data_IF_901056900757
#
_entry.id   IF_901056900757
#
_cell.length_a   1.000
_cell.length_b   1.000
_cell.length_c   1.000
_cell.angle_alpha   90.00
_cell.angle_beta   90.00
_cell.angle_gamma   90.00
#
_symmetry.space_group_name_H-M   'P 1'
#
loop_
_entity.id
_entity.type
_entity.pdbx_description
1 polymer ?
#
# COMPACT_ATOMS: atom_id res chain seq x y z
N UNK A 1 -6.62 6.44 -2.79
CA UNK A 1 -6.30 7.65 -3.71
C UNK A 1 -4.71 8.81 -3.51
N UNK A 2 -4.23 8.68 -4.53
CA UNK A 2 -2.92 8.92 -4.23
C UNK A 2 -2.26 9.87 -5.89
N UNK A 3 -1.55 11.26 -4.95
CA UNK A 3 -1.12 12.05 -6.54
C UNK A 3 0.92 11.47 -6.10
N UNK A 4 1.28 11.33 -7.36
CA UNK A 4 2.54 11.11 -7.35
C UNK A 4 3.19 11.16 -8.69
N UNK A 5 4.53 11.31 -8.86
CA UNK A 5 4.87 11.43 -9.71
C UNK A 5 6.14 10.36 -10.37
N UNK A 6 6.47 9.66 -11.60
CA UNK A 6 6.84 8.79 -11.66
C UNK A 6 7.52 8.93 -13.29
N UNK A 7 8.21 8.44 -13.57
CA UNK A 7 9.17 8.85 -14.54
C UNK A 7 10.20 7.29 -14.87
N UNK A 8 9.81 6.70 -15.85
CA UNK A 8 10.40 5.61 -16.43
C UNK A 8 10.63 4.29 -15.35
N UNK A 9 9.09 4.18 -14.84
CA UNK A 9 8.89 3.24 -13.72
C UNK A 9 9.49 3.65 -12.55
N UNK A 10 10.42 4.88 -12.40
CA UNK A 10 10.49 5.16 -10.88
C UNK A 10 9.51 6.13 -10.26
N UNK A 11 9.26 6.19 -8.69
CA UNK A 11 8.74 7.52 -8.36
C UNK A 11 9.49 8.52 -8.17
N UNK A 12 9.45 9.53 -8.29
CA UNK A 12 9.67 10.98 -8.24
C UNK A 12 9.16 10.99 -7.39
N UNK A 13 9.91 11.56 -6.05
CA UNK A 13 9.50 12.31 -4.84
C UNK A 13 8.80 13.70 -4.84
N UNK A 14 7.81 13.48 -4.68
CA UNK A 14 6.95 14.90 -4.87
C UNK A 14 7.62 15.68 -3.28
N UNK A 15 8.09 16.52 -3.36
CA UNK A 15 9.10 17.24 -1.76
C UNK A 15 7.68 18.22 -1.12
N UNK A 16 7.62 18.03 -0.11
CA UNK A 16 7.19 19.02 0.90
C UNK A 16 6.96 20.16 1.00
N UNK A 17 7.76 20.84 0.36
CA UNK A 17 8.56 21.86 -0.01
C UNK A 17 7.49 22.61 -1.45
N UNK A 18 7.64 21.72 -2.46
CA UNK A 18 6.61 21.80 -3.60
C UNK A 18 5.50 21.78 -3.49
N UNK A 19 5.35 20.84 -2.56
CA UNK A 19 3.50 20.11 -2.30
C UNK A 19 3.16 21.56 -1.38
N UNK A 20 3.60 22.29 -0.90
CA UNK A 20 3.04 23.53 -0.17
C UNK A 20 3.11 25.17 -0.89
N UNK A 21 4.49 24.97 -1.98
CA UNK A 21 4.28 25.68 -3.04
C UNK A 21 2.83 25.58 -4.18
N UNK A 22 2.79 24.64 -4.41
CA UNK A 22 1.56 24.18 -5.26
C UNK A 22 0.20 24.74 -4.39
N UNK A 23 0.17 24.11 -3.81
CA UNK A 23 -1.04 24.23 -2.48
C UNK A 23 -1.35 25.91 -2.29
N UNK A 24 -0.14 26.74 -2.80
CA UNK A 24 -0.41 28.19 -2.41
C UNK A 24 -0.60 28.32 -3.54
N UNK A 25 -0.74 28.55 -4.99
CA UNK A 25 -0.97 29.13 -6.08
C UNK A 25 -2.06 28.20 -6.71
N UNK A 26 -2.66 27.11 -5.84
CA UNK A 26 -4.42 27.45 -6.29
C UNK A 26 -5.11 27.35 -5.08
N UNK A 27 -6.57 28.00 -6.14
CA UNK A 27 -7.27 28.54 -5.12
C UNK A 27 -8.20 27.37 -4.09
N UNK A 28 -8.19 27.77 -2.97
CA UNK A 28 -9.13 26.58 -1.79
C UNK A 28 -8.29 25.84 -1.25
N UNK A 29 -7.03 26.19 -1.92
CA UNK A 29 -5.93 25.18 -0.94
C UNK A 29 -5.42 25.71 0.04
N UNK A 30 -5.15 25.28 1.47
CA UNK A 30 -4.80 25.75 2.99
C UNK A 30 -3.77 24.74 3.25
N UNK A 31 -2.33 24.98 4.07
CA UNK A 31 -1.81 24.51 4.64
C UNK A 31 -2.54 24.52 6.08
N UNK A 32 -2.32 23.28 6.44
CA UNK A 32 -3.73 23.49 7.89
C UNK A 32 -2.33 23.01 9.02
N UNK A 33 -1.20 21.79 8.77
CA UNK A 33 0.01 21.60 9.64
C UNK A 33 0.61 21.37 8.36
N UNK A 34 1.94 20.72 8.90
CA UNK A 34 3.24 20.45 8.29
C UNK A 34 3.46 19.81 7.04
N UNK A 35 2.93 18.48 7.14
CA UNK A 35 2.09 17.45 6.59
C UNK A 35 0.99 17.67 5.72
N UNK A 36 -0.16 18.21 6.19
CA UNK A 36 -1.45 18.22 5.58
C UNK A 36 -1.42 19.56 5.08
N UNK A 37 -2.22 18.91 3.76
CA UNK A 37 -2.91 20.37 2.76
C UNK A 37 -4.21 19.81 2.92
N UNK A 38 -5.26 21.03 3.08
CA UNK A 38 -6.24 20.97 3.26
C UNK A 38 -7.19 21.90 1.78
N UNK A 39 -8.07 21.18 0.93
CA UNK A 39 -8.48 22.12 -0.23
C UNK A 39 -10.52 22.25 0.92
N UNK A 40 -10.79 23.05 0.72
CA UNK A 40 -12.07 23.96 0.44
C UNK A 40 -12.98 25.00 -0.09
N UNK A 41 -14.19 24.53 -0.42
CA UNK A 41 -15.13 25.31 -1.41
C UNK A 41 -16.19 25.84 -0.50
N UNK A 42 -16.12 26.15 0.70
CA UNK A 42 -16.91 26.30 1.93
C UNK A 42 -18.22 25.56 1.84
N UNK A 43 -18.22 24.67 1.04
CA UNK A 43 -19.94 23.59 1.23
C UNK A 43 -19.16 22.21 1.75
N UNK A 44 -17.95 21.80 1.18
CA UNK A 44 -17.07 20.77 1.53
C UNK A 44 -15.77 20.85 1.49
N UNK A 45 -15.12 19.81 2.34
CA UNK A 45 -13.62 19.59 2.64
C UNK A 45 -12.76 18.58 2.31
N UNK A 46 -11.83 18.61 2.27
CA UNK A 46 -10.62 17.22 2.37
C UNK A 46 -9.17 17.45 2.64
N UNK A 47 -8.78 16.06 3.16
CA UNK A 47 -7.64 16.62 3.60
C UNK A 47 -6.26 15.62 2.13
N UNK A 48 -5.41 16.19 2.20
CA UNK A 48 -4.35 15.53 1.81
C UNK A 48 -3.28 15.45 2.46
N UNK A 49 -2.59 13.76 2.80
CA UNK A 49 -1.55 14.10 3.62
C UNK A 49 -0.18 13.31 2.96
N UNK A 50 1.08 14.36 2.99
CA UNK A 50 2.05 13.93 2.81
C UNK A 50 3.04 12.84 3.10
N UNK A 51 3.63 11.91 2.55
CA UNK A 51 4.00 10.75 2.89
C UNK A 51 4.65 10.30 2.03
N UNK A 52 6.44 9.78 2.26
CA UNK A 52 7.20 9.22 1.28
C UNK A 52 7.26 9.57 -0.22
N UNK A 53 6.87 10.60 -0.33
CA UNK A 53 7.17 11.25 -1.89
C UNK A 53 5.96 11.70 -2.52
N UNK A 54 4.65 11.70 -1.78
CA UNK A 54 3.71 11.59 -2.27
C UNK A 54 2.57 12.28 -1.41
N UNK A 55 0.94 12.40 -1.65
CA UNK A 55 0.01 13.21 -1.12
C UNK A 55 -1.09 11.96 -1.55
N UNK A 56 -2.09 11.64 -0.46
CA UNK A 56 -2.91 10.91 -0.52
C UNK A 56 -3.85 11.17 -0.01
N UNK A 57 -4.93 10.67 0.09
CA UNK A 57 -6.09 10.64 0.73
C UNK A 57 -7.12 9.39 0.56
N UNK A 58 -7.77 8.99 1.82
CA UNK A 58 -8.77 8.29 1.90
C UNK A 58 -10.01 8.21 1.42
N UNK A 59 -10.52 9.65 0.36
CA UNK A 59 -11.76 9.76 0.11
C UNK A 59 -11.29 9.32 -1.81
N UNK A 60 -12.75 8.75 -2.45
CA UNK A 60 -12.27 8.23 -3.41
C UNK A 60 -13.84 9.05 -4.38
N UNK A 61 -14.47 9.96 -3.84
CA UNK A 61 -15.41 10.80 -4.58
C UNK A 61 -15.28 11.65 -5.43
N UNK A 62 -15.60 11.82 -6.49
CA UNK A 62 -15.32 12.28 -8.10
C UNK A 62 -15.27 13.90 -7.88
N UNK A 63 -15.91 14.72 -6.91
CA UNK A 63 -15.05 16.06 -6.31
C UNK A 63 -13.87 15.83 -6.37
N UNK A 64 -13.39 15.10 -4.84
CA UNK A 64 -12.42 15.08 -4.64
C UNK A 64 -11.30 14.85 -5.34
N UNK A 65 -11.81 14.03 -6.76
CA UNK A 65 -10.54 13.84 -7.95
C UNK A 65 -10.33 14.88 -8.32
N UNK A 66 -11.71 15.75 -8.92
CA UNK A 66 -11.01 16.99 -9.45
C UNK A 66 -10.41 17.65 -9.18
N UNK A 67 -10.58 18.09 -7.81
CA UNK A 67 -9.51 18.92 -7.13
C UNK A 67 -7.88 18.10 -7.43
N UNK A 68 -7.40 16.81 -6.52
CA UNK A 68 -7.04 16.02 -6.69
C UNK A 68 -5.91 16.56 -7.96
N UNK A 69 -6.97 15.97 -9.26
CA UNK A 69 -6.17 16.32 -10.72
C UNK A 69 -5.92 17.96 -11.04
N UNK A 70 -6.14 18.86 -10.94
CA UNK A 70 -5.74 20.16 -10.69
C UNK A 70 -4.62 20.38 -9.50
N UNK A 71 -4.24 19.77 -8.71
CA UNK A 71 -3.25 19.64 -7.78
C UNK A 71 -2.18 19.03 -8.24
N UNK A 72 -2.70 17.87 -9.08
CA UNK A 72 -1.42 17.17 -10.05
C UNK A 72 -0.65 17.84 -11.13
N UNK A 73 -1.88 18.33 -11.83
CA UNK A 73 -0.92 18.90 -13.27
C UNK A 73 -0.13 20.48 -12.54
N UNK A 74 -0.24 21.13 -11.18
CA UNK A 74 0.41 22.10 -10.60
C UNK A 74 1.85 21.26 -10.74
N UNK A 75 1.90 20.10 -9.73
CA UNK A 75 2.85 19.55 -9.45
C UNK A 75 3.10 18.71 -10.64
N UNK A 76 2.80 18.88 -12.08
CA UNK A 76 3.59 17.86 -12.83
C UNK A 76 3.41 16.64 -13.12
N UNK A 77 2.59 15.56 -12.02
CA UNK A 77 2.20 14.24 -11.40
C UNK A 77 0.39 13.84 -11.64
N UNK A 78 0.49 12.97 -11.62
CA UNK A 78 -0.71 12.01 -12.01
C UNK A 78 -1.34 11.59 -10.74
N UNK A 79 -3.02 11.58 -10.79
CA UNK A 79 -4.53 11.42 -9.74
C UNK A 79 -3.74 9.29 -9.98
N UNK A 80 -3.79 8.28 -9.32
CA UNK A 80 -3.21 7.03 -9.18
C UNK A 80 -4.29 6.89 -8.11
N UNK A 81 -5.56 5.21 -8.88
CA UNK A 81 -6.12 5.21 -7.83
C UNK A 81 -5.55 3.04 -7.03
N UNK A 82 -6.53 2.60 -6.27
CA UNK A 82 -5.94 1.99 -5.36
C UNK A 82 -5.49 0.52 -6.56
N UNK A 83 -6.35 0.55 -7.85
CA UNK A 83 -6.09 -0.37 -8.24
C UNK A 83 -5.05 -0.16 -9.14
N UNK A 84 -4.38 0.71 -9.25
CA UNK A 84 -2.93 0.99 -10.33
C UNK A 84 -3.39 1.68 -11.26
N UNK A 85 -4.88 2.63 -11.53
CA UNK A 85 -5.19 2.98 -12.98
C UNK A 85 -4.68 3.93 -12.14
N UNK A 86 -5.06 5.44 -13.58
CA UNK A 86 -3.90 6.44 -13.63
C UNK A 86 -5.47 7.80 -14.12
N UNK A 87 -6.21 8.60 -13.22
CA UNK A 87 -7.23 8.96 -13.95
C UNK A 87 -7.35 10.47 -14.66
N UNK A 88 -7.67 10.50 -15.43
CA UNK A 88 -7.26 11.76 -16.82
C UNK A 88 -8.62 12.64 -16.28
N UNK A 89 -9.56 12.18 -15.74
CA UNK A 89 -10.65 13.14 -15.47
C UNK A 89 -11.34 12.05 -14.67
N UNK A 90 -12.35 12.85 -13.60
CA UNK A 90 -12.99 11.92 -12.37
C UNK A 90 -13.86 10.43 -12.89
N UNK A 91 -14.05 10.41 -13.74
CA UNK A 91 -14.71 9.08 -14.65
C UNK A 91 -13.94 8.75 -15.97
N UNK A 92 -12.68 8.68 -16.08
CA UNK A 92 -12.03 8.38 -17.31
C UNK A 92 -10.52 7.93 -16.51
N UNK A 93 -10.36 6.99 -16.69
CA UNK A 93 -9.00 5.96 -16.24
C UNK A 93 -8.61 5.32 -17.26
N UNK A 94 -7.02 4.98 -17.22
CA UNK A 94 -6.35 4.31 -17.90
C UNK A 94 -4.93 3.92 -16.99
N UNK A 95 -4.35 2.51 -17.69
CA UNK A 95 -3.62 2.34 -17.10
C UNK A 95 -2.08 2.76 -17.12
N UNK A 96 -1.36 3.31 -16.45
CA UNK A 96 -0.02 4.00 -16.63
C UNK A 96 1.23 2.86 -16.97
N UNK A 97 1.99 2.92 -17.63
CA UNK A 97 2.84 1.98 -17.93
C UNK A 97 4.25 2.13 -16.93
N UNK A 98 3.97 2.61 -16.17
CA UNK A 98 4.95 2.95 -14.93
C UNK A 98 4.25 1.81 -13.93
N UNK A 99 3.42 1.83 -13.82
CA UNK A 99 2.45 0.71 -12.90
C UNK A 99 2.74 -0.38 -13.31
N UNK A 100 3.22 -1.02 -14.69
CA UNK A 100 3.16 -2.19 -14.91
C UNK A 100 4.22 -2.92 -14.41
N UNK A 101 5.67 -2.26 -13.92
CA UNK A 101 6.69 -3.04 -12.91
C UNK A 101 6.33 -2.67 -11.57
N UNK A 102 5.28 -1.83 -10.92
CA UNK A 102 5.24 -1.94 -9.54
C UNK A 102 4.40 -3.11 -8.90
N UNK A 103 3.46 -3.28 -10.10
CA UNK A 103 2.24 -4.51 -9.66
C UNK A 103 3.40 -5.65 -10.06
N UNK A 104 4.14 -5.82 -10.96
CA UNK A 104 4.86 -7.04 -10.67
C UNK A 104 5.64 -7.17 -9.30
N UNK A 105 6.22 -6.22 -9.35
CA UNK A 105 7.52 -6.77 -7.77
C UNK A 105 6.38 -6.28 -6.93
N UNK A 106 4.47 -5.80 -6.47
CA UNK A 106 3.87 -6.30 -5.40
C UNK A 106 3.37 -7.29 -5.46
N UNK A 107 3.37 -8.27 -6.51
CA UNK A 107 2.88 -10.16 -6.89
C UNK A 107 3.81 -10.57 -6.23
N UNK A 108 5.98 -10.45 -6.71
CA UNK A 108 6.49 -10.71 -6.21
C UNK A 108 6.76 -10.80 -4.42
N UNK A 109 6.56 -9.51 -4.00
CA UNK A 109 6.90 -9.32 -2.61
C UNK A 109 5.70 -10.60 -1.79
N UNK A 110 4.25 -10.19 -2.50
CA UNK A 110 3.26 -11.14 -1.53
C UNK A 110 3.32 -12.64 -1.94
N UNK A 111 4.34 -13.16 -3.05
CA UNK A 111 4.53 -14.60 -3.19
C UNK A 111 5.94 -14.62 -2.15
N UNK A 112 6.59 -13.86 -1.91
CA UNK A 112 7.85 -14.67 -0.88
C UNK A 112 6.96 -14.18 0.22
N UNK A 113 5.99 -13.61 0.78
CA UNK A 113 5.39 -13.75 2.53
C UNK A 113 4.17 -14.47 2.40
N UNK A 114 3.94 -15.15 1.61
CA UNK A 114 2.71 -16.04 1.42
C UNK A 114 3.99 -17.26 1.83
N UNK A 115 4.86 -17.55 0.67
CA UNK A 115 5.67 -18.45 0.80
C UNK A 115 6.55 -18.77 1.98
N UNK A 116 6.87 -17.63 3.00
CA UNK A 116 7.22 -17.28 4.32
C UNK A 116 6.33 -18.46 5.00
N UNK A 117 5.06 -17.51 5.07
CA UNK A 117 4.22 -18.03 6.19
C UNK A 117 4.26 -19.76 5.65
N UNK A 118 3.97 -20.09 4.80
CA UNK A 118 3.79 -22.07 4.21
C UNK A 118 4.78 -22.68 5.06
N UNK A 119 5.52 -22.27 4.31
CA UNK A 119 7.17 -22.68 5.41
C UNK A 119 7.44 -22.99 6.87
N UNK A 120 7.00 -21.88 7.58
CA UNK A 120 6.49 -21.70 8.60
C UNK A 120 5.97 -22.88 9.29
N UNK A 121 4.80 -22.64 8.59
CA UNK A 121 3.56 -23.53 8.75
C UNK A 121 3.84 -25.39 8.98
N UNK A 122 4.90 -25.45 7.39
CA UNK A 122 5.41 -26.55 7.80
C UNK A 122 6.14 -27.02 8.64
N UNK A 123 6.92 -26.35 9.13
CA UNK A 123 7.16 -26.64 10.24
C UNK A 123 6.88 -26.72 11.01
N UNK A 124 5.74 -26.25 11.91
CA UNK A 124 5.43 -26.23 13.09
C UNK A 124 4.44 -27.76 12.92
N UNK A 125 4.03 -27.70 11.55
CA UNK A 125 3.29 -29.11 11.73
C UNK A 125 3.78 -30.44 12.10
N UNK A 126 5.18 -30.80 11.17
CA UNK A 126 6.18 -31.66 11.13
C UNK A 126 7.10 -31.68 12.22
N UNK A 127 7.17 -30.80 13.16
CA UNK A 127 7.40 -30.52 14.69
C UNK A 127 6.20 -31.25 15.79
N UNK A 128 4.46 -31.09 15.29
CA UNK A 128 3.72 -31.70 15.74
C UNK A 128 3.59 -32.91 15.95
N UNK A 129 3.80 -33.31 14.75
CA UNK A 129 3.57 -34.73 14.05
C UNK A 129 4.86 -35.16 14.90
N UNK A 130 6.34 -35.06 14.71
CA UNK A 130 7.39 -35.52 15.56
C UNK A 130 7.15 -35.65 16.40
N UNK A 131 6.39 -35.22 17.36
CA UNK A 131 6.38 -34.91 19.06
C UNK A 131 5.55 -36.04 19.50
N UNK A 132 4.27 -35.90 18.61
CA UNK A 132 3.25 -37.50 18.63
C UNK A 132 4.16 -38.84 18.10
N UNK A 133 4.69 -38.84 17.43
CA UNK A 133 5.00 -40.01 17.00
C UNK A 133 6.38 -40.08 18.71
N UNK A 134 7.00 -39.35 18.59
CA UNK A 134 7.87 -39.35 20.12
C UNK A 134 7.05 -40.24 21.22
N UNK A 135 6.02 -39.34 21.67
CA UNK A 135 5.42 -39.48 22.88
C UNK A 135 5.00 -41.24 22.60
N UNK A 136 4.15 -41.42 21.32
CA UNK A 136 4.13 -42.92 21.11
C UNK A 136 5.14 -44.16 21.15
N UNK A 137 6.28 -43.81 20.84
CA UNK A 137 7.68 -44.67 20.44
C UNK A 137 7.88 -44.60 22.24
N UNK A 138 7.68 -43.86 23.03
CA UNK A 138 7.75 -44.10 24.57
C UNK A 138 7.18 -44.75 25.30
N UNK A 139 5.63 -44.36 25.12
CA UNK A 139 4.69 -45.41 25.65
C UNK A 139 4.63 -46.77 25.22
N UNK A 140 5.32 -47.07 24.14
CA UNK A 140 5.21 -48.44 23.46
C UNK A 140 6.14 -49.18 24.30
N UNK A 141 7.48 -48.49 24.33
CA UNK A 141 9.12 -49.03 25.22
C UNK A 141 8.74 -49.20 26.27
N UNK A 142 8.10 -48.45 27.49
CA UNK A 142 7.60 -48.52 29.02
C UNK A 142 6.42 -49.26 28.95
N UNK A 143 5.81 -49.75 28.02
CA UNK A 143 4.77 -50.65 28.06
C UNK A 143 5.37 -51.79 27.71
N UNK A 144 6.04 -52.32 27.05
CA UNK A 144 7.29 -53.58 26.48
C UNK A 144 8.19 -53.55 27.83
N UNK A 145 8.40 -52.77 28.67
CA UNK A 145 8.95 -52.75 29.67
C UNK A 145 8.59 -53.67 31.25
N UNK A 146 7.24 -52.87 30.90
CA UNK A 146 6.69 -53.68 32.05
C UNK A 146 6.17 -54.86 32.22
N UNK A 147 5.74 -55.21 30.80
CA UNK A 147 5.62 -57.17 30.49
C UNK A 147 6.58 -57.70 30.60
N UNK A 148 7.65 -57.32 30.96
CA UNK A 148 9.32 -58.02 30.52
C UNK A 148 9.64 -58.27 32.41
N UNK A 149 8.62 -57.43 33.33
CA UNK A 149 9.18 -57.47 34.51
C UNK A 149 7.49 -58.24 35.35
#
# INVERSE_FOLDING_TARGET
>A
MTILRSAHGLQQPISLDEALAAARNLQGWRVTDEAELAFSDGRRSFSLWHDNGALWTRLDDPWVIEHMLEMARELDARVRGDAFETYVTADQTYAHPDDERLEQLARADSAQLLARHMAEQRRIRNAVIGFFVLLGAIAFLAGKWFERH
#
